data_IF_131875202964
#
_entry.id   IF_131875202964
#
_cell.length_a   1.000
_cell.length_b   1.000
_cell.length_c   1.000
_cell.angle_alpha   90.00
_cell.angle_beta   90.00
_cell.angle_gamma   90.00
#
_symmetry.space_group_name_H-M   'P 1'
#
loop_
_entity.id
_entity.type
_entity.pdbx_description
1 polymer ?
#
# COMPACT_ATOMS: atom_id res chain seq x y z
N UNK A 1 2.26 22.15 21.38
CA UNK A 1 2.47 21.90 20.19
C UNK A 1 2.05 20.73 19.69
N UNK A 2 1.22 21.16 18.40
CA UNK A 2 0.22 19.83 17.74
C UNK A 2 0.92 19.00 17.25
N UNK A 3 1.29 17.71 16.94
CA UNK A 3 1.71 17.39 16.03
C UNK A 3 0.65 17.40 14.89
N UNK A 4 1.19 17.77 13.73
CA UNK A 4 0.72 17.46 12.33
C UNK A 4 0.84 16.67 11.91
N UNK A 5 -0.42 15.43 11.88
CA UNK A 5 -0.22 14.68 11.29
C UNK A 5 -0.90 14.64 9.99
N UNK A 6 -0.06 14.45 8.82
CA UNK A 6 -0.99 14.33 7.61
C UNK A 6 -1.52 13.76 7.12
N UNK A 7 -2.42 14.25 6.13
CA UNK A 7 -3.70 13.22 5.67
C UNK A 7 -3.18 12.08 4.86
N UNK A 8 -3.19 11.09 4.72
CA UNK A 8 -3.07 9.58 3.42
C UNK A 8 -3.73 9.79 2.64
N UNK A 9 -3.54 10.86 1.85
CA UNK A 9 -4.15 10.98 0.07
C UNK A 9 -4.10 12.13 -0.12
N UNK A 10 -3.28 12.76 -0.64
CA UNK A 10 -3.43 14.10 -1.74
C UNK A 10 -2.11 13.78 -2.51
N UNK A 11 -1.74 13.38 -3.71
CA UNK A 11 -0.86 14.08 -4.55
C UNK A 11 -0.46 15.71 -4.87
N UNK A 12 0.51 15.64 -3.83
CA UNK A 12 1.43 16.97 -4.09
C UNK A 12 1.87 16.91 -5.26
N UNK A 13 1.43 16.96 -6.39
CA UNK A 13 2.47 17.50 -7.95
C UNK A 13 3.32 18.82 -7.68
N UNK A 14 4.68 18.89 -7.04
CA UNK A 14 5.32 20.25 -6.43
C UNK A 14 5.67 20.11 -7.58
N UNK A 15 5.81 20.58 -8.60
CA UNK A 15 6.61 21.70 -9.40
C UNK A 15 7.41 22.43 -9.00
N UNK A 16 8.47 21.82 -9.25
CA UNK A 16 9.61 22.08 -8.79
C UNK A 16 11.28 21.28 -8.70
N UNK A 17 11.35 21.61 -10.48
CA UNK A 17 12.85 20.50 -11.23
C UNK A 17 13.05 21.51 -12.29
N UNK A 18 13.16 22.33 -12.29
CA UNK A 18 13.75 23.40 -13.27
C UNK A 18 14.60 24.25 -13.08
N UNK A 19 15.28 24.23 -11.41
CA UNK A 19 16.75 24.96 -11.25
C UNK A 19 17.63 24.14 -10.44
N UNK A 20 18.19 23.12 -10.95
CA UNK A 20 19.81 22.66 -10.70
C UNK A 20 20.07 21.55 -11.61
N UNK A 21 21.47 22.00 -12.19
CA UNK A 21 21.82 21.11 -12.97
C UNK A 21 22.45 20.00 -12.51
N UNK A 22 21.68 18.19 -12.89
CA UNK A 22 22.73 17.40 -12.41
C UNK A 22 24.03 17.23 -11.88
N UNK A 23 23.90 17.18 -10.12
CA UNK A 23 25.01 16.60 -9.37
C UNK A 23 24.36 15.73 -9.08
N UNK A 24 24.03 14.56 -9.63
CA UNK A 24 23.56 13.29 -8.58
C UNK A 24 24.98 12.72 -8.35
N UNK A 25 25.39 12.46 -7.42
CA UNK A 25 26.68 11.68 -6.63
C UNK A 25 26.47 10.14 -7.37
N UNK A 26 27.37 9.82 -8.24
CA UNK A 26 27.24 8.80 -8.85
C UNK A 26 27.89 7.89 -6.93
N UNK A 27 26.83 7.61 -6.15
CA UNK A 27 26.66 6.95 -5.27
C UNK A 27 26.94 5.27 -6.30
N UNK A 28 28.01 4.74 -5.71
CA UNK A 28 28.76 3.79 -5.87
C UNK A 28 27.18 2.42 -5.48
N UNK A 29 27.23 1.72 -6.83
CA UNK A 29 26.14 0.64 -6.14
C UNK A 29 25.78 0.00 -4.98
N UNK A 30 27.25 -0.08 -3.95
CA UNK A 30 27.25 -0.62 -3.18
C UNK A 30 26.84 0.45 -1.78
N UNK A 31 27.35 1.36 -2.06
CA UNK A 31 26.58 2.59 -1.30
C UNK A 31 25.43 2.72 -1.30
N UNK A 32 24.64 2.62 -2.17
CA UNK A 32 23.35 3.01 -2.50
C UNK A 32 22.76 1.30 -1.86
N UNK A 33 23.26 0.46 -1.93
CA UNK A 33 21.94 -0.72 -1.68
C UNK A 33 22.34 -0.68 -0.42
N UNK A 34 23.67 -0.56 0.33
CA UNK A 34 23.40 -0.58 1.70
C UNK A 34 22.77 0.79 2.78
N UNK A 35 22.78 1.40 1.68
CA UNK A 35 21.77 2.25 2.59
C UNK A 35 20.37 2.26 2.77
N UNK A 36 19.73 1.41 2.00
CA UNK A 36 18.47 1.02 1.24
C UNK A 36 17.97 -0.34 2.68
N UNK A 37 19.72 -0.91 2.79
CA UNK A 37 19.36 -2.25 3.98
C UNK A 37 19.36 -1.70 5.46
N UNK A 38 19.98 0.06 5.46
CA UNK A 38 20.05 0.46 6.44
C UNK A 38 18.59 1.07 7.25
N UNK A 39 17.72 1.66 6.08
CA UNK A 39 16.55 1.75 6.03
C UNK A 39 15.49 0.90 7.16
N UNK A 40 16.20 -0.43 7.38
CA UNK A 40 15.10 -1.60 7.31
C UNK A 40 14.19 -1.64 6.74
N UNK A 41 13.10 -2.64 6.96
CA UNK A 41 11.83 -2.93 6.37
C UNK A 41 11.04 -1.78 7.18
N UNK A 42 9.99 -1.41 6.17
CA UNK A 42 8.90 -0.20 6.49
C UNK A 42 8.18 0.19 5.78
N UNK A 43 7.07 0.82 5.57
CA UNK A 43 5.72 0.84 4.84
C UNK A 43 6.37 0.69 2.88
N UNK A 44 7.41 1.49 2.43
CA UNK A 44 7.83 0.85 1.30
C UNK A 44 8.86 -0.03 1.00
N UNK A 45 9.16 -0.62 1.90
CA UNK A 45 10.30 -1.53 2.26
C UNK A 45 10.15 -2.71 2.60
N UNK A 46 10.87 -3.99 1.70
CA UNK A 46 10.75 -5.67 2.75
C UNK A 46 11.59 -5.92 2.47
N UNK A 47 12.44 -7.29 3.20
CA UNK A 47 12.92 -8.22 3.13
C UNK A 47 12.39 -9.44 2.47
N UNK A 48 13.74 -9.86 1.78
CA UNK A 48 13.17 -11.42 1.21
C UNK A 48 14.74 -12.42 1.12
N UNK A 49 14.69 -13.09 2.31
CA UNK A 49 15.59 -14.15 2.06
C UNK A 49 16.22 -14.66 1.26
N UNK A 50 14.81 -15.25 0.47
CA UNK A 50 14.19 -16.53 -0.51
C UNK A 50 12.82 -16.16 -0.83
N UNK A 51 13.04 -16.33 -2.00
CA UNK A 51 11.39 -16.15 -2.97
C UNK A 51 11.19 -17.24 -3.22
N UNK A 52 10.65 -18.14 -2.77
CA UNK A 52 10.12 -19.88 -3.04
C UNK A 52 8.36 -19.81 -3.25
N UNK A 53 7.98 -18.58 -3.33
CA UNK A 53 6.27 -18.84 -3.36
C UNK A 53 5.92 -17.62 -3.82
N UNK A 54 5.48 -17.43 -5.14
CA UNK A 54 4.62 -16.60 -5.83
C UNK A 54 3.24 -15.78 -5.48
N UNK A 55 2.45 -17.00 -4.66
CA UNK A 55 1.41 -16.47 -4.03
C UNK A 55 0.89 -15.73 -3.07
N UNK A 56 2.23 -16.12 -2.09
CA UNK A 56 2.47 -15.00 -1.02
C UNK A 56 2.71 -14.02 -1.33
N UNK A 57 3.84 -13.69 -2.25
CA UNK A 57 4.61 -12.66 -3.06
C UNK A 57 3.59 -11.69 -3.50
N UNK A 58 2.79 -12.25 -4.09
CA UNK A 58 1.75 -11.62 -4.55
C UNK A 58 1.22 -10.73 -3.65
N UNK A 59 0.88 -10.95 -1.96
CA UNK A 59 0.29 -10.62 -1.21
C UNK A 59 1.38 -9.24 -1.13
N UNK A 60 3.07 -8.97 -1.06
CA UNK A 60 3.66 -7.86 -1.02
C UNK A 60 3.46 -6.81 -2.09
N UNK A 61 3.50 -7.35 -3.60
CA UNK A 61 3.07 -7.03 -4.10
C UNK A 61 1.53 -6.02 -4.54
N UNK A 62 0.41 -7.24 -4.28
CA UNK A 62 -0.88 -6.07 -4.11
C UNK A 62 -0.63 -5.00 -2.80
N UNK A 63 0.20 -5.16 -1.34
CA UNK A 63 0.34 -4.18 -0.66
C UNK A 63 0.66 -2.69 -1.35
N UNK A 64 1.93 -3.08 -1.70
CA UNK A 64 2.48 -2.28 -2.56
C UNK A 64 1.69 -1.18 -3.49
N UNK A 65 1.23 -1.57 -4.46
CA UNK A 65 0.41 -1.44 -5.35
C UNK A 65 -0.96 -0.75 -5.12
N UNK A 66 -1.12 -0.80 -4.15
CA UNK A 66 -2.85 -0.53 -4.05
C UNK A 66 -2.15 0.69 -2.72
N UNK A 67 -1.14 1.18 -2.00
CA UNK A 67 -0.46 1.81 -0.98
C UNK A 67 0.19 3.00 -1.60
N UNK A 68 1.45 3.14 -1.63
CA UNK A 68 2.35 4.33 -1.43
C UNK A 68 3.85 3.24 -2.69
N UNK A 69 2.95 2.61 -2.96
CA UNK A 69 4.76 1.42 -3.54
C UNK A 69 5.41 1.08 -2.46
N UNK A 70 6.87 0.50 -3.23
CA UNK A 70 7.09 -0.26 -2.41
C UNK A 70 8.45 -1.01 -3.24
N UNK A 71 9.56 -1.34 -2.49
CA UNK A 71 10.86 -2.09 -2.95
C UNK A 71 10.84 -3.34 -2.21
N UNK A 72 11.25 -4.98 -3.22
CA UNK A 72 11.73 -5.81 -2.24
C UNK A 72 13.21 -5.94 -2.49
N UNK A 73 13.78 -6.34 -1.14
CA UNK A 73 15.17 -6.18 -1.43
C UNK A 73 15.47 -8.10 -1.29
N UNK A 74 15.62 -8.57 -2.66
CA UNK A 74 15.92 -10.16 -3.04
C UNK A 74 17.01 -10.33 -2.41
N UNK A 75 17.24 -11.44 -1.34
CA UNK A 75 18.83 -11.79 -1.07
C UNK A 75 19.42 -10.76 0.20
N UNK A 76 18.52 -10.25 1.08
CA UNK A 76 18.75 -9.09 2.48
C UNK A 76 17.77 -10.77 3.23
N UNK A 77 18.72 -10.42 4.03
CA UNK A 77 17.55 -11.29 5.43
C UNK A 77 17.22 -10.22 6.68
N UNK A 78 16.43 -10.47 7.20
CA UNK A 78 15.59 -9.67 7.77
C UNK A 78 16.46 -8.83 8.69
N UNK A 79 17.33 -9.23 9.45
CA UNK A 79 18.66 -8.49 10.13
C UNK A 79 19.38 -7.76 9.23
N UNK A 80 19.10 -7.74 8.12
CA UNK A 80 19.64 -6.95 6.87
C UNK A 80 20.78 -7.38 6.41
N UNK A 81 21.67 -9.10 6.78
CA UNK A 81 22.87 -9.56 6.07
C UNK A 81 22.14 -9.55 4.91
N UNK A 82 23.42 -9.36 3.95
CA UNK A 82 23.41 -10.42 2.23
C UNK A 82 23.68 -11.81 2.24
N UNK A 83 22.47 -12.24 1.78
CA UNK A 83 22.17 -13.84 1.61
C UNK A 83 22.86 -13.97 -0.11
N UNK A 84 22.48 -12.80 -0.88
CA UNK A 84 22.40 -13.21 -2.37
C UNK A 84 21.53 -13.76 -2.91
N UNK A 85 20.77 -13.54 -4.40
CA UNK A 85 19.86 -14.64 -4.81
C UNK A 85 20.83 -15.63 -5.42
N UNK A 86 20.22 -17.15 -5.46
CA UNK A 86 20.74 -17.97 -5.73
C UNK A 86 20.60 -18.76 -7.06
N UNK A 87 19.61 -17.78 -7.98
CA UNK A 87 19.22 -18.53 -9.35
C UNK A 87 18.31 -16.94 -10.13
N UNK A 88 18.33 -17.46 -11.18
CA UNK A 88 16.88 -16.78 -11.93
C UNK A 88 15.84 -17.00 -11.93
N UNK A 89 15.40 -18.18 -10.74
CA UNK A 89 14.14 -18.75 -10.49
C UNK A 89 13.82 -17.43 -9.60
N UNK A 90 14.11 -16.94 -8.43
CA UNK A 90 13.55 -16.30 -7.45
C UNK A 90 13.04 -14.93 -8.60
N UNK A 91 13.98 -14.45 -9.97
CA UNK A 91 13.29 -13.57 -10.47
C UNK A 91 12.16 -14.39 -10.88
N UNK A 92 12.09 -14.95 -11.56
CA UNK A 92 11.17 -15.47 -12.69
C UNK A 92 9.85 -15.63 -11.56
N UNK A 93 10.19 -15.97 -9.89
CA UNK A 93 8.70 -16.05 -9.19
C UNK A 93 7.99 -14.94 -8.42
N UNK A 94 9.42 -13.83 -8.87
CA UNK A 94 8.84 -12.38 -8.71
C UNK A 94 7.88 -11.88 -10.01
N UNK A 95 8.50 -12.25 -11.06
CA UNK A 95 6.99 -12.17 -12.09
C UNK A 95 5.58 -12.94 -12.22
N UNK A 96 5.64 -13.89 -12.10
CA UNK A 96 4.95 -14.94 -11.99
C UNK A 96 3.80 -14.21 -10.53
N UNK A 97 4.32 -13.48 -9.34
CA UNK A 97 3.65 -12.76 -8.22
C UNK A 97 3.06 -11.71 -8.93
N UNK A 98 3.90 -10.39 -9.72
CA UNK A 98 2.85 -9.23 -10.17
C UNK A 98 2.06 -9.86 -11.65
N UNK A 99 2.36 -10.60 -12.50
CA UNK A 99 1.29 -11.09 -13.73
C UNK A 99 0.60 -11.62 -13.25
N UNK A 100 1.03 -13.01 -12.81
CA UNK A 100 0.06 -14.60 -12.95
C UNK A 100 -1.04 -14.31 -11.65
N UNK A 101 -0.09 -13.79 -10.34
CA UNK A 101 -0.96 -13.69 -9.29
C UNK A 101 -1.48 -12.46 -8.69
N UNK A 102 -1.24 -11.57 -9.41
CA UNK A 102 -2.15 -10.14 -9.50
C UNK A 102 -3.12 -9.72 -10.23
N UNK A 103 -4.42 -9.33 -9.74
CA UNK A 103 -5.40 -9.04 -10.91
C UNK A 103 -5.93 -7.54 -10.47
N UNK A 104 -6.00 -6.63 -11.11
CA UNK A 104 -5.17 -6.64 -12.47
C UNK A 104 -3.82 -7.30 -12.32
N UNK A 105 -2.61 -7.48 -13.35
CA UNK A 105 -1.37 -7.19 -13.46
C UNK A 105 -0.63 -5.84 -12.60
N UNK A 106 0.16 -6.37 -11.56
CA UNK A 106 0.65 -4.90 -10.87
C UNK A 106 2.01 -4.86 -12.38
N UNK A 107 2.58 -3.52 -11.74
CA UNK A 107 3.90 -3.12 -12.99
C UNK A 107 4.80 -3.34 -11.66
N UNK A 108 6.45 -3.91 -12.10
CA UNK A 108 7.69 -4.40 -11.12
C UNK A 108 8.53 -3.59 -12.14
N UNK A 109 9.63 -3.37 -11.90
CA UNK A 109 10.91 -3.43 -12.00
C UNK A 109 11.96 -3.92 -11.19
N UNK A 110 12.72 -4.22 -11.83
CA UNK A 110 14.36 -5.13 -11.30
C UNK A 110 15.46 -4.09 -11.68
N UNK A 111 15.75 -4.39 -10.48
CA UNK A 111 17.48 -3.89 -10.34
C UNK A 111 18.51 -4.75 -10.01
N UNK A 112 19.70 -4.96 -10.52
CA UNK A 112 20.81 -5.77 -9.93
C UNK A 112 21.82 -5.12 -9.23
N UNK A 113 22.08 -5.65 -8.04
CA UNK A 113 23.29 -4.93 -7.50
C UNK A 113 24.29 -6.07 -7.37
N UNK A 114 25.50 -6.12 -7.50
CA UNK A 114 26.46 -7.05 -6.97
C UNK A 114 27.57 -6.47 -5.95
N UNK A 115 27.55 -7.28 -4.40
CA UNK A 115 27.81 -6.78 -3.38
C UNK A 115 28.86 -7.98 -2.73
N UNK A 116 29.58 -7.31 -2.58
CA UNK A 116 30.66 -8.45 -2.04
C UNK A 116 30.26 -10.08 -2.03
N UNK A 117 30.92 -10.20 -3.63
CA UNK A 117 30.32 -11.36 -4.07
C UNK A 117 29.35 -11.88 -4.26
N UNK A 118 28.30 -11.21 -3.78
CA UNK A 118 26.57 -11.56 -3.92
C UNK A 118 25.85 -10.75 -4.63
N UNK A 119 24.80 -11.41 -5.51
CA UNK A 119 23.92 -10.63 -5.95
C UNK A 119 22.69 -10.33 -5.12
N UNK A 120 22.02 -9.48 -5.76
CA UNK A 120 20.82 -8.88 -4.71
C UNK A 120 20.19 -8.20 -5.57
N UNK A 121 18.60 -8.60 -5.74
CA UNK A 121 17.87 -8.16 -6.54
C UNK A 121 17.15 -6.87 -5.95
N UNK A 122 16.89 -5.74 -6.44
CA UNK A 122 15.92 -4.74 -5.80
C UNK A 122 14.55 -5.01 -6.92
N UNK A 123 13.88 -4.93 -6.15
CA UNK A 123 12.14 -5.49 -7.65
C UNK A 123 11.30 -4.03 -6.56
N UNK A 124 10.73 -3.42 -7.72
CA UNK A 124 10.22 -2.00 -7.48
C UNK A 124 9.01 -2.32 -7.82
N UNK A 125 7.97 -2.19 -7.15
CA UNK A 125 6.69 -2.11 -7.32
C UNK A 125 5.93 -0.74 -7.16
N UNK A 126 5.47 0.40 -8.34
CA UNK A 126 5.05 1.24 -8.11
C UNK A 126 3.40 1.59 -7.76
N UNK A 127 2.94 2.75 -7.05
CA UNK A 127 1.79 2.76 -6.89
C UNK A 127 0.66 2.77 -8.08
N UNK A 128 -0.22 1.51 -8.10
CA UNK A 128 -1.23 1.45 -9.46
C UNK A 128 -2.11 2.66 -9.56
N UNK A 129 -2.36 3.24 -10.63
CA UNK A 129 -3.36 3.79 -10.94
C UNK A 129 -4.86 2.92 -11.09
N UNK A 130 -4.83 1.42 -11.07
CA UNK A 130 -5.96 1.07 -11.41
C UNK A 130 -6.02 0.07 -9.92
N UNK A 131 -6.46 0.81 -9.25
CA UNK A 131 -6.56 0.05 -7.86
C UNK A 131 -8.13 -0.22 -7.29
N UNK A 132 -8.63 -1.94 -6.80
CA UNK A 132 -7.33 -2.25 -6.41
C UNK A 132 -6.85 -3.43 -7.07
N UNK A 133 -5.55 -3.61 -6.76
CA UNK A 133 -4.90 -4.77 -7.12
C UNK A 133 -4.95 -6.03 -6.24
N UNK A 134 -5.32 -6.87 -6.86
CA UNK A 134 -5.89 -7.93 -5.69
C UNK A 134 -4.86 -8.96 -5.68
N UNK A 135 -4.23 -9.97 -4.49
CA UNK A 135 -3.10 -11.08 -4.95
C UNK A 135 -4.62 -12.21 -5.70
N UNK A 136 -4.22 -13.36 -5.98
CA UNK A 136 -5.05 -14.61 -5.92
C UNK A 136 -4.15 -15.52 -4.95
N UNK A 137 -4.99 -16.38 -4.34
CA UNK A 137 -4.60 -17.30 -3.35
C UNK A 137 -4.53 -18.51 -4.05
N UNK A 138 -3.66 -19.82 -3.45
CA UNK A 138 -3.35 -21.04 -4.29
C UNK A 138 -5.12 -21.78 -4.84
N UNK A 139 -6.00 -21.35 -4.00
CA UNK A 139 -7.23 -21.88 -4.24
C UNK A 139 -8.40 -20.81 -5.03
N UNK A 140 -7.54 -19.52 -5.94
CA UNK A 140 -7.99 -18.44 -6.85
C UNK A 140 -8.93 -17.47 -6.53
N UNK A 141 -9.20 -17.58 -4.75
CA UNK A 141 -9.84 -16.10 -4.28
C UNK A 141 -8.56 -14.73 -4.32
N UNK A 142 -9.46 -14.27 -4.79
CA UNK A 142 -9.06 -12.60 -4.61
C UNK A 142 -9.20 -12.09 -3.32
N UNK A 143 -8.12 -11.55 -3.02
CA UNK A 143 -7.80 -10.36 -2.12
C UNK A 143 -7.20 -9.42 -1.96
N UNK A 144 -7.64 -8.45 -2.03
CA UNK A 144 -6.74 -7.10 -1.98
C UNK A 144 -5.95 -6.64 -0.38
N UNK A 145 -4.48 -6.49 -0.90
CA UNK A 145 -3.87 -5.91 0.42
C UNK A 145 -3.34 -4.27 0.35
N UNK A 146 -3.47 -3.64 1.39
CA UNK A 146 -2.73 -2.71 1.94
C UNK A 146 -1.32 -2.78 2.83
N UNK A 147 -0.16 -1.58 2.64
CA UNK A 147 0.80 -2.13 3.73
C UNK A 147 0.70 -1.00 4.64
N UNK A 148 0.73 -1.42 5.67
CA UNK A 148 0.78 -0.54 6.98
C UNK A 148 1.65 -0.91 7.55
N UNK A 149 2.99 0.17 7.64
CA UNK A 149 4.61 -0.02 8.25
C UNK A 149 4.96 -1.06 7.73
N UNK A 150 5.61 -2.34 8.13
CA UNK A 150 6.07 -3.51 7.65
C UNK A 150 5.08 -4.69 7.59
N UNK A 151 3.66 -4.67 7.62
CA UNK A 151 2.85 -5.35 7.77
C UNK A 151 1.99 -5.61 6.28
N UNK A 152 1.14 -6.41 5.76
CA UNK A 152 0.47 -6.66 4.79
C UNK A 152 -1.08 -7.08 5.15
N UNK A 153 -1.74 -6.24 4.89
CA UNK A 153 -3.26 -6.27 5.90
C UNK A 153 -4.18 -6.46 4.79
N UNK A 154 -4.88 -7.23 4.84
CA UNK A 154 -6.40 -6.80 3.98
C UNK A 154 -7.24 -5.84 4.03
N UNK A 155 -7.26 -5.76 2.59
CA UNK A 155 -8.04 -4.32 2.56
C UNK A 155 -9.73 -4.26 2.92
N UNK A 156 -10.11 -3.58 3.63
CA UNK A 156 -11.86 -3.61 3.84
C UNK A 156 -12.48 -3.31 2.63
N UNK A 157 -14.02 -3.69 3.53
CA UNK A 157 -14.76 -3.00 2.33
C UNK A 157 -15.13 -1.61 1.98
N UNK A 158 -14.43 -0.62 2.97
CA UNK A 158 -14.72 0.90 3.01
C UNK A 158 -13.05 1.10 2.10
N UNK A 159 -12.04 0.44 2.10
CA UNK A 159 -10.94 0.56 1.26
C UNK A 159 -11.45 0.13 -0.22
N UNK A 160 -11.88 -1.02 -0.50
CA UNK A 160 -12.34 -1.48 -1.76
C UNK A 160 -13.27 -0.02 -1.95
N UNK A 161 -14.66 0.21 -1.37
CA UNK A 161 -15.24 1.64 -1.92
C UNK A 161 -14.87 2.68 -2.35
N UNK A 162 -13.54 3.27 -1.62
CA UNK A 162 -12.93 3.89 -1.50
C UNK A 162 -12.19 4.37 -3.04
N UNK A 163 -11.84 2.92 -3.33
CA UNK A 163 -10.64 3.16 -4.65
C UNK A 163 -12.22 3.01 -5.90
N UNK A 164 -12.83 2.25 -5.69
CA UNK A 164 -14.18 2.77 -6.84
C UNK A 164 -15.20 3.77 -7.05
N UNK A 165 -14.69 4.95 -5.73
CA UNK A 165 -15.33 6.27 -5.79
C UNK A 165 -14.05 6.83 -6.24
N UNK A 166 -12.86 6.52 -6.38
CA UNK A 166 -11.77 7.14 -6.83
C UNK A 166 -11.65 7.37 -8.49
N UNK A 167 -12.22 6.19 -8.72
CA UNK A 167 -11.89 5.70 -10.20
C UNK A 167 -13.37 6.40 -11.36
N UNK A 168 -14.43 6.79 -10.49
CA UNK A 168 -15.60 7.58 -11.11
C UNK A 168 -14.89 8.78 -12.10
N UNK A 169 -15.50 8.80 -13.27
CA UNK A 169 -14.75 9.83 -14.32
C UNK A 169 -15.65 11.56 -13.80
N UNK A 170 -16.51 11.05 -13.33
CA UNK A 170 -17.44 12.54 -13.13
C UNK A 170 -17.00 13.12 -11.54
N UNK A 171 -15.97 12.31 -10.83
CA UNK A 171 -15.46 12.32 -9.48
C UNK A 171 -16.38 11.80 -8.46
N UNK A 172 -16.35 12.11 -7.09
CA UNK A 172 -17.26 11.50 -6.17
C UNK A 172 -18.43 12.51 -5.72
N UNK A 173 -19.63 12.39 -5.55
CA UNK A 173 -20.67 13.64 -5.19
C UNK A 173 -21.13 13.14 -4.20
N UNK A 174 -21.33 13.91 -3.02
CA UNK A 174 -21.29 13.75 -2.01
C UNK A 174 -22.78 14.69 -1.61
N UNK A 175 -23.92 13.90 -2.18
CA UNK A 175 -25.08 14.28 -1.38
C UNK A 175 -25.81 14.44 -0.22
N UNK A 176 -25.87 15.55 0.49
CA UNK A 176 -26.11 15.96 1.75
C UNK A 176 -27.55 15.52 2.15
N UNK A 177 -27.70 14.67 2.94
CA UNK A 177 -28.96 14.33 2.98
C UNK A 177 -28.94 13.92 4.95
N UNK A 178 -29.75 13.27 5.50
CA UNK A 178 -29.81 12.90 7.29
C UNK A 178 -29.47 11.98 7.85
N UNK A 179 -28.40 11.29 6.52
CA UNK A 179 -27.67 9.96 6.60
C UNK A 179 -26.08 10.52 7.14
N UNK A 180 -25.61 11.96 6.53
CA UNK A 180 -24.50 12.90 7.24
C UNK A 180 -24.25 13.13 8.71
N UNK A 181 -25.02 14.48 8.77
CA UNK A 181 -25.19 14.91 9.83
C UNK A 181 -25.26 13.25 11.22
N UNK A 182 -26.05 12.20 11.09
CA UNK A 182 -25.59 11.18 11.97
C UNK A 182 -24.88 10.41 11.96
N UNK A 183 -23.94 10.10 10.75
CA UNK A 183 -22.94 9.56 10.61
C UNK A 183 -21.36 10.41 11.32
N UNK A 184 -21.64 11.90 11.65
CA UNK A 184 -20.79 12.85 12.09
C UNK A 184 -20.84 12.73 13.62
N UNK A 185 -22.21 12.94 13.52
CA UNK A 185 -22.40 12.73 15.31
C UNK A 185 -21.70 11.46 15.95
N UNK A 186 -21.87 10.57 14.98
CA UNK A 186 -21.62 8.94 15.91
C UNK A 186 -19.83 8.91 15.83
N UNK A 187 -19.05 9.58 14.43
CA UNK A 187 -17.54 9.88 14.51
C UNK A 187 -17.08 10.75 15.21
N UNK A 188 -17.66 11.38 16.22
CA UNK A 188 -17.16 11.89 17.10
C UNK A 188 -16.11 11.28 18.02
N UNK A 189 -16.34 10.36 18.51
CA UNK A 189 -15.23 9.47 18.84
C UNK A 189 -15.10 8.14 17.94
N UNK A 190 -14.01 7.46 18.27
CA UNK A 190 -13.37 6.35 17.29
C UNK A 190 -14.14 5.08 17.30
N UNK A 191 -14.83 4.80 16.16
CA UNK A 191 -15.90 3.58 15.84
C UNK A 191 -15.42 2.53 15.02
N UNK A 192 -15.26 1.38 15.01
CA UNK A 192 -15.10 0.32 14.35
C UNK A 192 -16.51 0.69 13.02
N UNK A 193 -16.07 0.17 11.49
CA UNK A 193 -17.38 -0.18 10.78
C UNK A 193 -18.27 -1.00 11.30
N UNK A 194 -18.47 -2.00 12.42
CA UNK A 194 -19.84 -2.56 13.10
C UNK A 194 -20.42 -1.67 14.00
N UNK A 195 -19.90 -0.96 14.47
CA UNK A 195 -19.94 -0.16 15.77
C UNK A 195 -20.91 1.23 15.36
N UNK A 196 -20.48 1.74 14.39
CA UNK A 196 -20.92 2.70 13.22
C UNK A 196 -22.38 2.25 12.66
N UNK A 197 -22.20 0.90 11.65
CA UNK A 197 -23.74 0.45 11.39
C UNK A 197 -24.40 -0.02 12.50
N UNK A 198 -24.30 -0.53 13.90
CA UNK A 198 -25.18 -0.37 15.11
C UNK A 198 -25.71 0.67 15.30
N UNK A 199 -25.12 1.55 15.56
CA UNK A 199 -25.36 2.75 15.93
C UNK A 199 -26.25 3.81 15.10
N UNK A 200 -25.88 3.51 13.80
CA UNK A 200 -26.38 4.73 12.94
C UNK A 200 -28.29 3.86 12.29
N UNK A 201 -27.74 2.78 12.66
CA UNK A 201 -29.30 1.37 11.79
C UNK A 201 -29.36 1.39 10.16
N UNK A 202 -28.27 2.41 10.01
CA UNK A 202 -28.42 2.32 8.63
C UNK A 202 -27.72 1.02 7.85
N UNK A 203 -28.07 0.67 6.81
CA UNK A 203 -27.44 -0.40 5.69
C UNK A 203 -26.20 -0.77 5.70
N UNK A 204 -25.22 -1.66 5.63
CA UNK A 204 -23.93 -1.70 5.70
C UNK A 204 -23.42 -1.10 4.83
N UNK A 205 -24.17 -1.28 3.73
CA UNK A 205 -23.60 -0.91 2.07
C UNK A 205 -23.56 0.45 1.78
N UNK A 206 -24.75 1.04 2.54
CA UNK A 206 -24.37 2.65 2.95
C UNK A 206 -23.21 2.96 3.48
N UNK A 207 -23.53 2.47 4.73
CA UNK A 207 -22.40 3.38 5.95
C UNK A 207 -20.97 3.07 5.30
N UNK A 208 -20.53 1.87 4.33
CA UNK A 208 -19.45 1.73 3.90
C UNK A 208 -19.45 2.72 2.92
N UNK A 209 -19.86 3.00 1.97
CA UNK A 209 -20.49 3.77 0.49
C UNK A 209 -20.06 5.15 1.05
N UNK A 210 -20.97 5.89 2.62
CA UNK A 210 -20.98 6.95 3.24
C UNK A 210 -19.45 7.18 3.82
N UNK A 211 -18.71 6.42 4.64
CA UNK A 211 -17.37 6.39 5.06
C UNK A 211 -16.64 6.62 3.81
N UNK A 212 -16.23 5.92 3.04
CA UNK A 212 -15.50 6.04 1.79
C UNK A 212 -15.68 7.57 0.90
N UNK A 213 -16.82 7.85 0.64
CA UNK A 213 -17.04 9.24 0.08
C UNK A 213 -16.17 10.33 1.66
N UNK A 214 -16.76 10.27 2.57
CA UNK A 214 -16.18 11.19 3.56
C UNK A 214 -14.83 10.83 4.30
N UNK A 215 -14.43 10.23 3.66
CA UNK A 215 -12.87 9.75 3.50
C UNK A 215 -12.35 10.41 2.31
N UNK A 216 -12.90 10.93 1.37
CA UNK A 216 -12.51 11.11 0.23
C UNK A 216 -12.48 12.36 0.12
N UNK A 217 -13.57 12.90 1.17
CA UNK A 217 -13.83 14.67 1.03
C UNK A 217 -12.72 14.80 2.27
N UNK A 218 -12.28 14.02 2.56
CA UNK A 218 -11.20 14.40 4.07
C UNK A 218 -12.08 14.83 5.78
N UNK A 219 -13.24 14.73 5.77
CA UNK A 219 -14.24 14.35 6.70
C UNK A 219 -13.84 13.61 7.87
N UNK A 220 -13.47 12.14 7.30
CA UNK A 220 -13.35 11.03 8.35
C UNK A 220 -11.91 10.93 7.75
N UNK A 221 -11.63 10.01 8.88
CA UNK A 221 -10.08 9.35 9.01
C UNK A 221 -10.46 8.11 9.25
N UNK A 222 -9.65 6.80 8.59
CA UNK A 222 -9.59 5.69 8.95
C UNK A 222 -7.73 5.22 9.26
N UNK A 223 -8.19 5.15 10.52
CA UNK A 223 -6.91 4.76 11.19
C UNK A 223 -6.67 3.06 11.94
N UNK A 224 -5.40 2.63 11.77
CA UNK A 224 -5.32 1.05 11.97
C UNK A 224 -4.61 0.58 13.65
N UNK A 225 -5.53 0.75 14.31
CA UNK A 225 -5.02 0.25 16.09
C UNK A 225 -5.66 -0.85 16.30
N UNK A 226 -4.15 -1.55 17.05
CA UNK A 226 -4.32 -2.67 17.98
C UNK A 226 -5.51 -3.94 16.86
N UNK A 227 -4.98 -3.40 16.00
CA UNK A 227 -4.96 -4.76 14.39
C UNK A 227 -6.62 -4.31 13.93
N UNK A 228 -7.10 -3.52 14.87
CA UNK A 228 -8.59 -3.40 13.94
C UNK A 228 -8.61 -1.80 13.25
N UNK A 229 -9.45 -1.42 11.89
CA UNK A 229 -9.60 -0.82 11.38
C UNK A 229 -10.52 0.28 12.14
N UNK A 230 -10.23 1.68 12.63
CA UNK A 230 -11.33 2.61 13.14
C UNK A 230 -11.61 3.69 12.27
N UNK A 231 -12.69 5.04 12.33
CA UNK A 231 -13.47 5.82 12.07
C UNK A 231 -13.63 6.52 12.91
N UNK A 232 -13.17 7.72 12.63
CA UNK A 232 -12.87 9.43 13.21
C UNK A 232 -13.24 10.69 12.71
N UNK A 233 -13.94 11.60 13.17
CA UNK A 233 -13.92 12.94 11.76
C UNK A 233 -11.91 12.91 12.04
N UNK A 234 -11.98 13.59 10.99
CA UNK A 234 -10.69 14.14 10.19
C UNK A 234 -9.80 15.41 11.29
#
# INVERSE_FOLDING_TARGET
MPILTRPLFLPQYSAYSDILPNFVPCMDDKHYLLSLIREGEHQQQDFKYRVADACKLAKTVSAFANTDGGRLLIGVRDDGHLSGVRSEEEIYMMHQAAYKFCKPEASIKFDTYHVEGRTIVVATVPPSANRPVCALDEEGCKRAYIRINDENIVATPVHLALWRESQKPQGTILTYNDDIPLLLAILQKQQSLNQIVRASRLPRHKVITLLARLIRFGNVRCEYVNQHFLFCLA
#
